data_IF_173122002135
#
_entry.id   IF_173122002135
#
_cell.length_a   1.000
_cell.length_b   1.000
_cell.length_c   1.000
_cell.angle_alpha   90.00
_cell.angle_beta   90.00
_cell.angle_gamma   90.00
#
_symmetry.space_group_name_H-M   'P 1'
#
loop_
_entity.id
_entity.type
_entity.pdbx_description
1 polymer ?
#
# COMPACT_ATOMS: atom_id res chain seq x y z
N UNK A 1 -67.81 -18.98 -22.67
CA UNK A 1 -66.93 -19.92 -21.85
C UNK A 1 -66.48 -18.95 -20.37
N UNK A 2 -67.37 -19.23 -19.61
CA UNK A 2 -67.44 -17.94 -18.15
C UNK A 2 -65.97 -18.53 -17.36
N UNK A 3 -64.95 -18.05 -16.82
CA UNK A 3 -64.55 -19.00 -15.66
C UNK A 3 -63.87 -17.37 -14.81
N UNK A 4 -64.73 -17.92 -13.55
CA UNK A 4 -64.66 -17.02 -12.54
C UNK A 4 -63.28 -17.55 -11.49
N UNK A 5 -63.17 -16.77 -11.17
CA UNK A 5 -61.65 -16.76 -9.88
C UNK A 5 -62.15 -16.27 -9.06
N UNK A 6 -61.97 -16.86 -8.15
CA UNK A 6 -62.46 -16.65 -6.52
C UNK A 6 -61.61 -16.08 -5.63
N UNK A 7 -61.27 -15.25 -4.90
CA UNK A 7 -60.74 -14.95 -3.60
C UNK A 7 -60.71 -16.08 -2.76
N UNK A 8 -59.66 -16.19 -1.84
CA UNK A 8 -59.28 -17.04 -0.91
C UNK A 8 -58.57 -15.96 -0.19
N UNK A 9 -59.22 -15.33 1.08
CA UNK A 9 -58.81 -14.47 2.32
C UNK A 9 -58.64 -15.74 3.65
N UNK A 10 -57.20 -15.95 3.41
CA UNK A 10 -57.20 -16.53 5.51
C UNK A 10 -56.35 -15.44 6.07
N UNK A 11 -57.58 -15.49 7.03
CA UNK A 11 -57.55 -15.07 8.56
C UNK A 11 -56.58 -15.76 9.36
N UNK A 12 -55.16 -15.63 9.70
CA UNK A 12 -54.30 -16.33 10.90
C UNK A 12 -54.84 -14.85 11.75
N UNK A 13 -55.39 -15.03 13.13
CA UNK A 13 -55.12 -14.83 14.35
C UNK A 13 -54.05 -14.92 15.34
N UNK A 14 -53.19 -14.58 15.16
CA UNK A 14 -52.37 -15.13 16.49
C UNK A 14 -52.16 -14.55 17.73
N UNK A 15 -52.34 -14.92 18.90
CA UNK A 15 -52.39 -14.75 20.49
C UNK A 15 -51.18 -14.60 20.55
N UNK A 16 -50.78 -13.22 21.10
CA UNK A 16 -49.61 -12.83 21.86
C UNK A 16 -49.41 -13.71 22.94
N UNK A 17 -48.40 -14.55 23.47
CA UNK A 17 -47.65 -15.64 24.21
C UNK A 17 -47.08 -14.87 25.03
N UNK A 18 -47.40 -14.28 26.58
CA UNK A 18 -46.40 -13.85 27.66
C UNK A 18 -45.56 -14.54 28.07
N UNK A 19 -44.05 -13.92 27.57
CA UNK A 19 -43.17 -14.44 28.24
C UNK A 19 -42.66 -13.88 29.93
N UNK A 20 -42.93 -14.88 31.14
CA UNK A 20 -42.80 -14.69 32.04
C UNK A 20 -41.31 -14.15 32.53
N UNK A 21 -40.83 -12.91 32.71
CA UNK A 21 -39.47 -12.67 33.08
C UNK A 21 -39.53 -13.40 34.36
N UNK A 22 -38.28 -14.13 34.79
CA UNK A 22 -37.79 -14.54 35.67
C UNK A 22 -36.85 -13.58 36.47
N UNK A 23 -36.80 -13.22 37.67
CA UNK A 23 -35.78 -12.86 38.10
C UNK A 23 -35.31 -13.04 38.44
N UNK A 24 -33.36 -13.18 38.43
CA UNK A 24 -32.62 -13.77 38.78
C UNK A 24 -32.31 -13.31 40.02
N UNK A 25 -32.14 -14.36 41.19
CA UNK A 25 -32.06 -13.68 42.78
C UNK A 25 -30.33 -13.10 42.78
N UNK A 26 -30.72 -11.80 43.69
CA UNK A 26 -29.35 -11.37 43.91
C UNK A 26 -28.49 -11.88 44.46
N UNK A 27 -27.14 -11.91 44.03
CA UNK A 27 -25.90 -12.27 45.30
C UNK A 27 -25.11 -10.49 45.34
N UNK A 28 -26.02 -10.70 46.70
CA UNK A 28 -24.43 -9.83 47.56
C UNK A 28 -23.44 -10.28 47.35
N UNK A 29 -22.52 -9.24 46.92
CA UNK A 29 -20.90 -8.98 47.15
C UNK A 29 -20.34 -8.72 48.49
N UNK A 30 -19.29 -9.21 49.42
CA UNK A 30 -18.96 -8.66 50.29
C UNK A 30 -18.15 -7.57 50.05
N UNK A 31 -18.10 -6.42 50.35
CA UNK A 31 -16.92 -5.41 49.98
C UNK A 31 -15.66 -5.50 51.16
N UNK A 32 -14.92 -5.96 49.90
CA UNK A 32 -13.28 -6.05 50.11
C UNK A 32 -12.57 -4.84 50.07
N UNK A 33 -12.58 -4.79 51.64
CA UNK A 33 -12.07 -2.80 51.81
C UNK A 33 -10.37 -3.18 51.92
N UNK A 34 -9.64 -3.24 50.84
CA UNK A 34 -8.49 -2.79 50.46
C UNK A 34 -7.84 -1.31 50.97
N UNK A 35 -7.64 -1.40 52.17
CA UNK A 35 -6.26 -0.08 52.29
C UNK A 35 -5.11 -0.42 51.50
N UNK A 36 -4.93 0.47 50.57
CA UNK A 36 -3.44 0.67 49.84
C UNK A 36 -2.16 1.07 50.75
N UNK A 37 -1.11 0.45 51.08
CA UNK A 37 -0.59 1.44 52.02
C UNK A 37 0.14 3.01 50.85
N UNK A 38 0.69 3.62 51.84
CA UNK A 38 1.18 5.18 51.20
C UNK A 38 2.14 4.74 50.57
N UNK A 39 2.73 5.37 49.19
CA UNK A 39 3.68 5.27 48.67
C UNK A 39 3.95 6.43 48.39
N UNK A 40 5.99 6.91 48.72
CA UNK A 40 6.21 8.41 49.15
C UNK A 40 6.74 8.56 48.32
N UNK A 41 6.43 10.25 47.67
CA UNK A 41 7.05 10.75 46.93
C UNK A 41 8.19 10.88 46.57
N UNK A 42 8.59 10.54 44.91
CA UNK A 42 9.69 10.38 44.22
C UNK A 42 10.66 12.11 44.47
N UNK A 43 11.91 12.48 45.04
CA UNK A 43 12.17 13.44 44.92
C UNK A 43 12.61 14.15 43.53
N UNK A 44 12.63 15.52 42.87
CA UNK A 44 12.84 16.07 41.28
C UNK A 44 14.31 16.30 41.60
N UNK A 45 14.74 16.04 40.49
CA UNK A 45 16.04 16.64 39.68
C UNK A 45 16.65 17.36 40.01
N UNK A 46 17.38 17.76 41.02
CA UNK A 46 18.61 18.91 41.30
C UNK A 46 19.51 19.56 39.46
N UNK A 47 18.85 20.81 38.41
CA UNK A 47 19.77 20.82 38.11
C UNK A 47 20.99 21.35 37.87
N UNK A 48 22.27 20.42 37.14
CA UNK A 48 23.24 21.42 37.14
C UNK A 48 23.46 22.60 36.44
N UNK A 49 24.52 23.46 37.07
CA UNK A 49 24.41 24.83 36.53
C UNK A 49 25.57 25.13 35.14
N UNK A 50 25.27 26.30 34.49
CA UNK A 50 25.69 26.63 33.27
C UNK A 50 26.98 26.59 33.28
N UNK A 51 27.46 26.89 32.31
CA UNK A 51 28.96 27.17 31.98
C UNK A 51 29.27 27.31 30.57
N UNK A 52 29.14 28.98 30.54
CA UNK A 52 29.91 29.56 29.53
C UNK A 52 30.91 28.99 29.05
N UNK A 53 30.56 28.87 27.96
CA UNK A 53 31.88 28.43 26.93
C UNK A 53 31.80 29.77 26.03
N UNK A 54 32.90 30.67 26.09
CA UNK A 54 33.24 31.54 24.92
C UNK A 54 33.89 31.49 23.74
N UNK A 55 32.49 32.27 22.86
CA UNK A 55 33.33 31.59 21.39
C UNK A 55 34.53 32.75 20.83
N UNK A 56 35.19 32.33 20.19
CA UNK A 56 36.46 33.12 19.30
C UNK A 56 35.97 34.31 18.72
N UNK A 57 36.75 35.15 18.37
CA UNK A 57 35.88 36.42 17.48
C UNK A 57 35.82 36.16 16.21
N UNK A 58 35.04 37.03 15.20
CA UNK A 58 34.75 37.04 14.03
C UNK A 58 35.97 37.32 12.97
N UNK A 59 36.18 36.80 12.01
CA UNK A 59 36.90 37.34 11.10
C UNK A 59 36.12 38.95 9.71
N UNK A 60 36.52 39.15 10.05
CA UNK A 60 35.93 40.64 9.15
C UNK A 60 36.14 40.17 7.30
N UNK A 61 35.45 40.45 6.70
CA UNK A 61 34.87 39.75 5.18
C UNK A 61 36.27 40.63 4.51
N UNK A 62 36.78 39.77 3.78
CA UNK A 62 37.70 39.54 2.83
C UNK A 62 36.79 38.73 1.40
N UNK A 63 37.32 40.33 0.45
CA UNK A 63 36.54 39.74 -0.94
C UNK A 63 36.87 38.15 -1.63
N UNK A 64 35.61 38.22 -2.52
CA UNK A 64 35.47 37.23 -3.66
C UNK A 64 36.29 37.51 -4.75
N UNK A 65 37.57 36.38 -5.20
CA UNK A 65 37.78 36.58 -6.71
C UNK A 65 36.99 36.47 -7.31
N UNK A 66 36.62 37.30 -9.05
CA UNK A 66 35.54 36.85 -9.72
C UNK A 66 36.29 36.12 -10.62
N UNK A 67 36.31 34.62 -10.40
CA UNK A 67 36.93 33.94 -11.37
C UNK A 67 36.43 32.93 -11.03
N UNK A 68 35.42 32.24 -11.76
CA UNK A 68 34.79 30.49 -12.33
C UNK A 68 33.82 30.65 -12.71
N UNK A 69 33.25 31.18 -13.61
CA UNK A 69 32.21 31.30 -14.97
C UNK A 69 32.63 31.05 -16.34
N UNK A 70 33.18 30.01 -16.37
CA UNK A 70 33.41 29.10 -17.72
C UNK A 70 34.02 27.27 -17.55
N UNK A 71 33.34 26.65 -17.26
CA UNK A 71 33.65 25.28 -17.64
C UNK A 71 31.93 24.50 -17.12
N UNK A 72 31.10 25.10 -18.05
CA UNK A 72 29.93 24.19 -18.03
C UNK A 72 29.44 23.20 -19.31
N UNK A 73 30.66 22.34 -19.62
CA UNK A 73 30.15 21.39 -20.78
C UNK A 73 31.53 20.11 -20.85
N UNK A 74 31.58 19.61 -19.55
CA UNK A 74 32.08 18.01 -19.33
C UNK A 74 30.78 17.07 -19.38
N UNK A 75 30.76 15.98 -20.53
CA UNK A 75 29.65 15.57 -20.51
C UNK A 75 29.48 14.40 -19.48
N UNK A 76 28.44 14.52 -18.65
CA UNK A 76 28.09 14.11 -17.38
C UNK A 76 28.29 12.44 -17.84
N UNK A 77 29.19 11.20 -17.68
CA UNK A 77 29.34 10.20 -18.01
C UNK A 77 28.51 9.21 -16.91
N UNK A 78 27.36 9.45 -17.65
CA UNK A 78 26.19 8.23 -17.61
C UNK A 78 26.98 6.99 -17.43
N UNK A 79 27.82 6.54 -16.69
CA UNK A 79 27.72 5.04 -15.75
C UNK A 79 28.89 4.73 -14.42
N UNK A 80 28.52 4.96 -13.65
CA UNK A 80 29.14 4.68 -12.26
C UNK A 80 28.79 3.82 -11.72
N UNK A 81 28.20 3.14 -12.17
CA UNK A 81 27.54 1.67 -11.37
C UNK A 81 26.44 0.42 -12.32
N UNK A 82 27.34 0.55 -13.45
CA UNK A 82 26.92 -0.34 -14.42
C UNK A 82 27.31 -1.90 -13.75
N UNK A 83 26.97 -2.99 -13.60
CA UNK A 83 27.69 -4.48 -13.00
C UNK A 83 27.36 -5.17 -14.18
N UNK A 84 28.64 -5.52 -14.85
CA UNK A 84 28.41 -7.28 -15.29
C UNK A 84 27.89 -8.32 -14.51
N UNK A 85 26.92 -8.56 -15.29
CA UNK A 85 26.02 -10.34 -15.19
C UNK A 85 27.20 -11.24 -15.67
N UNK A 86 27.49 -12.27 -14.96
CA UNK A 86 27.68 -13.53 -15.62
C UNK A 86 26.35 -14.24 -15.78
N UNK A 87 25.62 -14.32 -16.87
CA UNK A 87 24.56 -15.53 -16.67
C UNK A 87 24.48 -16.67 -16.28
N UNK A 88 26.03 -17.68 -16.58
CA UNK A 88 25.72 -18.73 -16.32
C UNK A 88 26.22 -18.90 -14.59
N UNK A 89 26.24 -17.90 -14.27
CA UNK A 89 26.72 -18.04 -12.72
C UNK A 89 25.55 -17.59 -11.72
N UNK A 90 24.26 -17.17 -12.72
CA UNK A 90 23.24 -16.66 -11.89
C UNK A 90 22.52 -18.06 -11.29
N UNK A 91 22.31 -17.81 -10.03
CA UNK A 91 21.68 -19.30 -9.39
C UNK A 91 20.78 -18.72 -7.64
N UNK A 92 19.90 -19.15 -7.21
CA UNK A 92 19.18 -18.80 -6.05
C UNK A 92 20.09 -19.28 -5.17
N UNK A 93 19.93 -18.85 -4.01
CA UNK A 93 20.41 -19.14 -2.41
C UNK A 93 19.61 -18.71 -1.66
N UNK A 94 19.92 -19.58 -0.82
CA UNK A 94 19.14 -19.79 0.30
C UNK A 94 19.77 -19.63 1.75
N UNK A 95 19.77 -18.04 2.30
CA UNK A 95 20.33 -17.23 3.01
C UNK A 95 19.45 -17.27 4.15
N UNK A 96 19.42 -17.82 5.48
CA UNK A 96 18.37 -17.47 6.47
C UNK A 96 17.06 -17.64 6.51
N UNK A 97 16.77 -18.60 5.88
CA UNK A 97 15.39 -18.44 5.05
C UNK A 97 15.19 -17.59 4.10
N UNK A 98 15.93 -16.22 3.70
CA UNK A 98 15.63 -15.92 2.18
C UNK A 98 15.95 -16.10 1.28
N UNK A 99 15.27 -16.18 -0.05
CA UNK A 99 15.59 -16.35 -0.77
C UNK A 99 16.59 -15.40 -1.94
N UNK A 100 17.71 -15.25 -1.87
CA UNK A 100 18.32 -14.41 -2.95
C UNK A 100 19.10 -15.05 -4.40
N UNK A 101 18.62 -14.11 -5.30
CA UNK A 101 19.22 -14.36 -6.89
C UNK A 101 20.56 -13.81 -7.14
N UNK A 102 21.97 -14.48 -7.21
CA UNK A 102 22.96 -14.08 -7.37
C UNK A 102 23.89 -14.51 -8.18
N UNK A 103 24.61 -13.50 -8.52
CA UNK A 103 25.50 -13.78 -10.01
C UNK A 103 26.89 -13.77 -9.54
N UNK A 104 27.43 -14.73 -8.97
CA UNK A 104 28.79 -15.13 -8.20
C UNK A 104 28.61 -14.81 -7.32
N UNK A 105 29.32 -13.58 -6.54
CA UNK A 105 29.33 -12.79 -5.05
C UNK A 105 28.17 -12.04 -5.30
N UNK A 106 27.98 -11.25 -6.03
CA UNK A 106 27.10 -10.63 -6.36
C UNK A 106 25.16 -10.86 -6.08
N UNK A 107 24.69 -10.34 -5.08
CA UNK A 107 23.38 -10.30 -5.10
C UNK A 107 22.47 -9.51 -5.53
N UNK A 108 21.99 -9.75 -6.82
CA UNK A 108 21.23 -9.09 -7.45
C UNK A 108 19.99 -9.05 -7.10
N UNK A 109 19.35 -9.69 -6.20
CA UNK A 109 18.06 -9.26 -5.69
C UNK A 109 17.35 -10.38 -4.39
N UNK A 110 16.76 -9.56 -3.77
CA UNK A 110 16.40 -10.22 -2.45
C UNK A 110 14.64 -10.38 -2.78
N UNK A 111 14.72 -11.72 -2.73
CA UNK A 111 12.63 -12.06 -3.17
C UNK A 111 12.51 -12.39 -2.04
N UNK A 112 12.63 -12.15 -0.32
CA UNK A 112 12.19 -12.36 0.85
C UNK A 112 12.35 -14.16 0.69
N UNK A 113 11.24 -14.90 1.87
CA UNK A 113 10.92 -15.83 1.95
C UNK A 113 10.65 -16.73 0.85
N UNK A 114 10.12 -16.19 -0.16
CA UNK A 114 9.24 -16.53 -1.40
C UNK A 114 10.72 -17.53 -2.04
N UNK A 115 10.46 -18.70 -2.60
CA UNK A 115 11.31 -19.26 -3.30
C UNK A 115 10.60 -19.21 -4.58
N UNK A 116 9.27 -19.50 -4.88
CA UNK A 116 8.91 -19.69 -5.79
C UNK A 116 9.17 -17.91 -6.83
N UNK A 117 9.16 -16.89 -5.80
CA UNK A 117 9.08 -15.80 -6.79
C UNK A 117 10.86 -15.89 -7.03
N UNK A 118 11.55 -16.24 -6.40
CA UNK A 118 12.86 -16.36 -6.63
C UNK A 118 13.53 -16.98 -7.71
N UNK A 119 12.38 -18.31 -8.04
CA UNK A 119 12.74 -18.71 -9.46
C UNK A 119 12.20 -17.78 -10.36
N UNK A 120 10.95 -17.17 -10.60
CA UNK A 120 10.61 -16.91 -11.17
C UNK A 120 11.56 -15.22 -11.75
N UNK A 121 12.25 -14.89 -10.90
CA UNK A 121 12.96 -13.74 -11.07
C UNK A 121 14.08 -13.80 -12.19
N UNK A 122 14.67 -15.34 -11.58
CA UNK A 122 16.23 -15.82 -12.04
C UNK A 122 15.51 -16.24 -13.46
N UNK A 123 14.45 -16.77 -13.48
CA UNK A 123 14.00 -17.41 -15.23
C UNK A 123 13.76 -15.83 -16.01
N UNK A 124 13.06 -14.63 -15.27
CA UNK A 124 13.16 -13.30 -15.83
C UNK A 124 14.50 -13.06 -16.66
N UNK A 125 15.49 -13.27 -15.89
CA UNK A 125 17.04 -12.58 -15.60
C UNK A 125 17.21 -13.59 -17.05
N UNK A 126 17.18 -15.06 -16.84
CA UNK A 126 17.73 -15.95 -17.92
C UNK A 126 17.25 -15.92 -19.31
N UNK A 127 16.24 -15.68 -18.96
CA UNK A 127 14.96 -15.21 -20.42
C UNK A 127 15.54 -13.98 -21.22
N UNK A 128 15.62 -13.23 -20.30
CA UNK A 128 15.51 -11.75 -21.34
C UNK A 128 17.20 -11.48 -21.58
N UNK A 129 17.99 -12.25 -21.20
CA UNK A 129 19.45 -12.71 -21.46
C UNK A 129 20.40 -11.17 -20.76
N UNK A 130 19.93 -11.15 -19.33
CA UNK A 130 20.77 -9.68 -19.01
C UNK A 130 21.82 -9.71 -18.22
N UNK A 131 22.69 -8.68 -19.23
CA UNK A 131 23.91 -9.47 -19.41
C UNK A 131 24.78 -7.88 -18.11
N UNK A 132 24.00 -7.01 -17.87
CA UNK A 132 24.57 -5.78 -17.09
C UNK A 132 23.30 -5.12 -16.35
N UNK A 133 23.47 -4.94 -14.91
CA UNK A 133 22.64 -4.75 -13.64
C UNK A 133 22.84 -3.23 -13.31
N UNK A 134 21.88 -2.23 -13.49
CA UNK A 134 22.57 -0.70 -12.63
C UNK A 134 21.15 -0.55 -12.27
N UNK A 135 21.59 0.46 -10.64
CA UNK A 135 20.52 1.30 -10.04
C UNK A 135 20.49 2.36 -9.99
N UNK A 136 19.96 3.10 -9.57
CA UNK A 136 19.81 4.51 -8.98
C UNK A 136 19.00 4.43 -7.85
N UNK A 137 20.13 4.96 -6.50
CA UNK A 137 19.24 4.90 -5.66
C UNK A 137 18.00 6.38 -5.09
N UNK A 138 17.48 5.68 -4.35
CA UNK A 138 16.40 7.25 -3.45
C UNK A 138 14.92 6.60 -4.37
N UNK A 139 15.15 6.00 -5.10
CA UNK A 139 13.39 5.62 -5.74
C UNK A 139 12.78 3.92 -4.87
N UNK A 140 11.63 4.59 -4.57
CA UNK A 140 10.44 3.50 -4.11
C UNK A 140 9.74 3.18 -4.83
N UNK A 141 9.25 2.39 -5.66
CA UNK A 141 10.44 0.90 -5.51
C UNK A 141 11.68 1.24 -6.01
N UNK A 142 13.26 1.14 -5.77
CA UNK A 142 14.04 0.75 -6.20
C UNK A 142 13.89 1.08 -8.31
N UNK A 143 14.95 1.96 -8.66
CA UNK A 143 15.13 2.48 -10.09
C UNK A 143 15.97 1.07 -9.83
N UNK A 144 15.63 0.22 -10.78
CA UNK A 144 16.60 -0.73 -11.41
C UNK A 144 16.64 -0.95 -13.01
N UNK A 145 17.70 -1.27 -13.46
CA UNK A 145 17.72 -1.20 -15.06
C UNK A 145 18.40 -2.25 -15.39
N UNK A 146 18.23 -2.99 -16.58
CA UNK A 146 18.68 -4.44 -16.93
C UNK A 146 19.10 -4.38 -18.85
N UNK A 147 20.22 -4.77 -18.65
CA UNK A 147 20.62 -3.86 -20.31
C UNK A 147 21.10 -5.68 -20.80
N UNK A 148 20.97 -5.43 -21.92
CA UNK A 148 22.02 -6.79 -23.03
C UNK A 148 23.01 -6.04 -24.18
N UNK A 149 24.63 -6.17 -23.79
CA UNK A 149 25.13 -6.13 -24.10
C UNK A 149 25.12 -6.33 -25.23
N UNK A 150 25.18 -7.61 -26.07
CA UNK A 150 24.78 -7.71 -27.60
C UNK A 150 23.46 -7.47 -28.31
N UNK A 151 22.97 -6.42 -28.45
CA UNK A 151 21.53 -6.60 -29.60
C UNK A 151 21.11 -7.62 -30.45
N UNK A 152 22.29 -8.30 -30.69
CA UNK A 152 22.24 -9.63 -31.82
C UNK A 152 21.62 -11.14 -30.67
N UNK A 153 21.80 -10.70 -29.23
CA UNK A 153 21.27 -12.10 -28.82
C UNK A 153 19.73 -11.32 -27.92
N UNK A 154 19.63 -10.30 -28.21
CA UNK A 154 18.16 -9.66 -27.66
C UNK A 154 17.51 -10.42 -29.03
N UNK A 155 18.19 -9.93 -30.75
CA UNK A 155 17.15 -10.44 -31.92
C UNK A 155 17.47 -11.86 -31.64
N UNK A 156 18.07 -12.93 -31.32
CA UNK A 156 18.07 -14.13 -31.31
C UNK A 156 17.07 -14.88 -29.85
N UNK A 157 16.84 -14.01 -29.32
CA UNK A 157 16.19 -14.25 -28.01
C UNK A 157 15.04 -13.34 -27.94
N UNK A 158 14.58 -12.84 -29.07
CA UNK A 158 12.95 -12.71 -29.48
C UNK A 158 12.21 -13.58 -28.94
N UNK A 159 12.17 -14.01 -27.95
CA UNK A 159 10.99 -14.85 -27.31
C UNK A 159 9.87 -13.86 -27.31
N UNK A 160 9.07 -14.96 -28.39
CA UNK A 160 7.48 -14.59 -28.79
C UNK A 160 7.11 -13.58 -27.70
N UNK A 161 6.30 -12.65 -28.41
CA UNK A 161 5.68 -12.10 -27.08
C UNK A 161 4.71 -13.09 -26.31
N UNK A 162 4.22 -14.18 -26.57
CA UNK A 162 3.44 -15.20 -25.98
C UNK A 162 4.21 -15.56 -24.82
N UNK A 163 5.80 -16.06 -24.70
CA UNK A 163 6.34 -16.27 -23.93
C UNK A 163 6.56 -15.29 -22.42
N UNK A 164 6.23 -13.98 -22.69
CA UNK A 164 6.68 -13.19 -21.49
C UNK A 164 5.47 -12.89 -20.82
N UNK A 165 3.99 -13.09 -21.04
CA UNK A 165 3.21 -13.35 -20.59
C UNK A 165 2.38 -13.82 -19.78
N UNK A 166 3.47 -14.84 -19.18
CA UNK A 166 2.63 -16.00 -18.32
C UNK A 166 3.56 -15.77 -16.65
N UNK A 167 4.85 -14.56 -16.74
CA UNK A 167 5.55 -14.72 -15.29
C UNK A 167 5.64 -13.46 -15.61
N UNK A 168 5.49 -12.55 -16.19
CA UNK A 168 5.59 -10.91 -15.94
C UNK A 168 4.55 -9.78 -16.65
N UNK A 169 3.89 -8.81 -15.80
CA UNK A 169 3.25 -8.19 -16.46
C UNK A 169 3.86 -7.20 -17.06
N UNK A 170 3.60 -6.90 -18.47
CA UNK A 170 3.77 -5.38 -19.15
C UNK A 170 3.11 -3.93 -19.05
N UNK A 171 3.74 -3.04 -18.70
CA UNK A 171 3.39 -2.06 -18.92
C UNK A 171 3.84 -0.94 -19.90
N UNK A 172 2.72 -0.38 -20.80
CA UNK A 172 3.50 0.34 -21.89
C UNK A 172 3.91 1.94 -21.05
N UNK A 173 4.97 1.94 -21.88
CA UNK A 173 5.21 3.50 -21.56
C UNK A 173 6.01 4.33 -22.78
N UNK A 174 5.28 5.68 -22.40
CA UNK A 174 5.76 6.49 -24.29
C UNK A 174 7.04 7.10 -23.46
N UNK A 175 7.75 6.62 -24.25
CA UNK A 175 8.87 6.97 -23.94
C UNK A 175 9.34 8.47 -24.25
N UNK A 176 8.73 9.32 -24.78
CA UNK A 176 8.77 10.82 -25.43
C UNK A 176 8.28 11.53 -24.19
N UNK A 177 6.83 10.96 -23.64
CA UNK A 177 6.41 11.52 -22.50
C UNK A 177 7.23 10.95 -21.01
N UNK A 178 8.16 10.63 -21.12
CA UNK A 178 8.92 10.64 -19.96
C UNK A 178 9.68 11.56 -19.27
N UNK A 179 9.39 12.27 -18.04
CA UNK A 179 10.34 13.80 -17.46
C UNK A 179 9.90 13.03 -16.12
N UNK A 180 11.27 14.26 -15.81
CA UNK A 180 11.03 13.82 -14.01
C UNK A 180 10.26 15.25 -13.57
N UNK A 181 9.68 14.84 -12.62
CA UNK A 181 8.70 16.37 -12.21
C UNK A 181 8.64 16.49 -10.86
N UNK A 182 8.77 17.55 -10.34
CA UNK A 182 9.05 17.97 -8.46
C UNK A 182 7.11 18.41 -8.56
N UNK A 183 6.15 16.92 -7.31
CA UNK A 183 5.13 16.69 -7.64
C UNK A 183 5.37 17.31 -6.02
N UNK A 184 4.78 18.23 -5.42
CA UNK A 184 4.84 18.48 -3.48
C UNK A 184 6.31 18.14 -3.10
N UNK A 185 7.59 19.07 -2.94
CA UNK A 185 8.63 18.59 -2.55
C UNK A 185 9.10 16.90 -2.62
N UNK A 186 8.44 16.39 -3.38
CA UNK A 186 8.67 14.74 -4.25
C UNK A 186 9.26 15.22 -5.87
N UNK A 187 10.40 14.45 -6.26
CA UNK A 187 10.50 14.29 -7.43
C UNK A 187 9.90 12.43 -7.77
N UNK A 188 9.41 12.84 -8.83
CA UNK A 188 8.75 11.82 -9.50
C UNK A 188 9.38 11.38 -11.31
N UNK A 189 9.35 10.27 -11.20
CA UNK A 189 9.40 9.97 -13.36
C UNK A 189 8.03 9.23 -12.87
N UNK A 190 7.19 10.56 -14.62
CA UNK A 190 6.40 9.98 -15.05
C UNK A 190 5.85 9.85 -15.92
N UNK A 191 5.28 9.36 -17.04
CA UNK A 191 4.87 8.86 -18.61
C UNK A 191 3.47 9.12 -18.36
N UNK A 192 3.70 10.71 -18.91
CA UNK A 192 2.54 11.63 -19.27
C UNK A 192 1.51 11.81 -17.78
N UNK A 193 0.58 11.38 -17.29
CA UNK A 193 -0.28 11.19 -16.17
C UNK A 193 0.39 9.84 -15.21
N UNK A 194 0.54 8.95 -15.60
CA UNK A 194 1.01 8.12 -15.28
C UNK A 194 1.95 8.18 -14.30
N UNK A 195 2.30 8.11 -12.63
CA UNK A 195 3.52 8.14 -11.71
C UNK A 195 4.79 6.92 -11.96
N UNK A 196 5.77 6.52 -12.90
CA UNK A 196 6.87 5.48 -13.01
C UNK A 196 6.98 5.06 -12.07
N UNK A 197 8.04 6.26 -10.55
CA UNK A 197 9.16 6.33 -9.80
C UNK A 197 9.01 7.18 -9.32
N UNK A 198 8.97 7.27 -7.59
CA UNK A 198 9.40 8.28 -6.84
C UNK A 198 10.08 8.62 -5.82
N UNK A 199 11.14 8.96 -6.41
CA UNK A 199 12.55 9.67 -5.70
C UNK A 199 11.99 10.53 -4.69
N UNK A 200 11.55 10.84 -3.95
CA UNK A 200 11.72 11.64 -2.82
C UNK A 200 11.92 12.79 -3.28
N UNK A 201 13.15 13.76 -2.05
CA UNK A 201 13.52 14.90 -2.36
C UNK A 201 14.84 14.89 -3.05
N UNK A 202 14.91 13.23 -3.79
CA UNK A 202 16.50 13.22 -5.02
C UNK A 202 16.31 14.06 -6.38
N UNK A 203 16.38 15.04 -6.70
CA UNK A 203 16.03 15.99 -7.43
C UNK A 203 16.70 15.38 -8.77
N UNK A 204 17.94 14.66 -8.56
CA UNK A 204 19.43 14.23 -9.86
C UNK A 204 19.11 13.18 -9.93
N UNK A 205 18.32 12.53 -9.21
CA UNK A 205 18.61 10.94 -8.98
C UNK A 205 16.88 10.65 -10.10
N UNK A 206 15.89 11.47 -9.60
CA UNK A 206 14.96 11.16 -10.64
C UNK A 206 15.00 11.67 -12.38
N UNK A 207 16.53 13.00 -12.34
CA UNK A 207 16.50 13.51 -14.04
C UNK A 207 17.59 12.28 -14.17
N UNK A 208 18.48 11.57 -13.77
CA UNK A 208 19.35 10.71 -13.97
C UNK A 208 19.00 9.43 -13.99
N UNK A 209 17.22 9.11 -13.75
CA UNK A 209 17.00 7.90 -14.45
C UNK A 209 16.09 8.69 -15.57
N UNK A 210 15.02 9.27 -15.83
CA UNK A 210 14.59 9.93 -17.24
C UNK A 210 15.53 9.90 -18.38
N UNK A 211 17.38 10.36 -17.88
CA UNK A 211 18.09 10.48 -18.86
C UNK A 211 18.38 9.17 -19.30
N UNK A 212 18.05 7.83 -18.27
CA UNK A 212 18.64 6.32 -18.42
C UNK A 212 17.42 5.86 -19.29
N UNK A 213 16.25 6.01 -18.87
CA UNK A 213 15.21 5.69 -19.89
C UNK A 213 14.94 6.46 -21.19
N UNK A 214 15.33 7.61 -21.62
CA UNK A 214 15.40 7.97 -22.88
C UNK A 214 16.79 7.56 -23.52
N UNK A 215 18.14 7.37 -22.61
CA UNK A 215 19.11 6.56 -23.50
C UNK A 215 19.03 5.41 -23.84
N UNK A 216 18.47 4.73 -23.36
CA UNK A 216 18.39 2.98 -23.34
C UNK A 216 17.11 2.72 -24.36
N UNK A 217 15.97 4.29 -24.96
CA UNK A 217 14.95 3.85 -25.29
C UNK A 217 13.73 2.88 -25.05
N UNK A 218 13.55 2.68 -23.61
CA UNK A 218 12.72 2.18 -22.84
C UNK A 218 11.58 2.52 -22.96
N UNK A 219 10.37 1.65 -23.76
CA UNK A 219 9.51 1.95 -23.74
C UNK A 219 8.32 0.97 -23.34
N UNK A 220 8.08 0.20 -22.54
CA UNK A 220 7.41 -0.41 -21.25
C UNK A 220 8.40 -1.01 -19.95
N UNK A 221 7.37 -1.10 -18.75
CA UNK A 221 7.89 -2.01 -17.47
C UNK A 221 7.21 -3.42 -17.36
N UNK A 222 8.45 -4.00 -17.34
CA UNK A 222 8.22 -5.37 -16.72
C UNK A 222 8.23 -5.26 -15.63
N UNK A 223 7.00 -6.19 -15.05
CA UNK A 223 6.64 -6.41 -13.41
C UNK A 223 6.82 -7.50 -12.74
N UNK A 224 7.40 -8.02 -11.99
CA UNK A 224 7.74 -9.53 -11.88
C UNK A 224 7.36 -9.64 -10.21
N UNK A 225 5.96 -10.64 -9.97
CA UNK A 225 5.90 -10.68 -8.02
C UNK A 225 4.38 -9.62 -8.25
N UNK A 226 3.56 -10.93 -7.57
CA UNK A 226 2.05 -10.60 -7.65
C UNK A 226 1.77 -10.75 -5.81
N UNK A 227 0.87 -10.23 -5.30
CA UNK A 227 0.38 -9.16 -5.00
C UNK A 227 1.37 -7.55 -5.50
N UNK A 228 2.65 -7.81 -4.40
CA UNK A 228 3.41 -6.76 -4.22
C UNK A 228 4.59 -7.10 -5.72
N UNK A 229 4.93 -5.93 -6.20
CA UNK A 229 6.20 -6.19 -6.98
C UNK A 229 7.78 -6.39 -6.24
N UNK A 230 8.11 -7.40 -6.81
CA UNK A 230 9.54 -8.15 -6.28
C UNK A 230 10.33 -7.67 -7.34
N UNK A 231 10.50 -7.38 -8.89
CA UNK A 231 11.28 -6.80 -9.59
C UNK A 231 10.78 -6.31 -10.52
N UNK A 232 10.95 -4.78 -10.91
CA UNK A 232 10.83 -3.83 -11.83
C UNK A 232 11.74 -3.38 -12.76
N UNK A 233 11.24 -3.54 -13.76
CA UNK A 233 12.45 -3.58 -14.82
C UNK A 233 12.06 -2.95 -16.26
N UNK A 234 12.58 -1.54 -16.83
CA UNK A 234 12.33 -1.22 -18.16
C UNK A 234 13.07 -2.01 -18.88
N UNK A 235 12.34 -2.12 -20.43
CA UNK A 235 12.51 -2.84 -21.79
C UNK A 235 11.86 -2.59 -22.62
N UNK A 236 12.51 -2.62 -23.59
CA UNK A 236 12.20 -2.36 -25.41
C UNK A 236 11.05 -3.79 -26.06
N UNK A 237 10.16 -3.39 -25.74
CA UNK A 237 9.21 -4.32 -26.09
C UNK A 237 9.12 -4.52 -28.03
N UNK A 238 9.29 -5.40 -28.38
CA UNK A 238 9.27 -5.92 -29.77
C UNK A 238 7.87 -5.63 -30.13
N UNK A 239 8.01 -4.57 -31.01
CA UNK A 239 6.35 -4.32 -31.32
C UNK A 239 6.11 -2.58 -31.29
N UNK A 240 6.44 -1.70 -31.95
CA UNK A 240 6.51 -0.44 -32.39
C UNK A 240 5.11 0.34 -32.44
N UNK A 241 4.06 -0.63 -31.90
CA UNK A 241 2.70 0.45 -31.69
C UNK A 241 1.49 -0.80 -30.92
N UNK A 242 2.41 -1.05 -29.78
CA UNK A 242 1.00 -0.47 -28.71
C UNK A 242 0.94 0.76 -27.99
N UNK A 243 0.17 1.67 -29.46
CA UNK A 243 -0.33 2.64 -29.63
C UNK A 243 -0.63 3.00 -28.03
N UNK A 244 0.08 3.88 -27.15
CA UNK A 244 -0.42 4.17 -25.73
C UNK A 244 -1.92 5.01 -26.31
N UNK A 245 -3.34 5.04 -25.37
CA UNK A 245 -4.38 5.25 -25.71
C UNK A 245 -3.93 7.09 -26.29
N UNK A 246 -4.24 6.77 -27.37
CA UNK A 246 -3.57 8.29 -27.90
C UNK A 246 -4.52 9.27 -26.79
N UNK A 247 -3.47 10.09 -26.48
CA UNK A 247 -3.35 11.15 -25.20
C UNK A 247 -4.60 11.77 -24.68
N UNK A 248 -4.70 11.13 -23.80
CA UNK A 248 -5.67 12.09 -22.66
C UNK A 248 -5.17 13.30 -22.59
N UNK A 249 -6.27 14.38 -23.34
CA UNK A 249 -5.81 15.80 -23.07
C UNK A 249 -5.04 15.74 -21.74
N UNK A 250 -4.00 17.07 -22.41
CA UNK A 250 -3.37 17.70 -21.27
C UNK A 250 -4.43 18.13 -19.89
N UNK A 251 -4.35 17.72 -18.29
CA UNK A 251 -5.08 17.73 -17.43
C UNK A 251 -4.14 19.39 -17.35
N UNK A 252 -5.17 20.43 -17.21
CA UNK A 252 -4.49 21.77 -16.44
C UNK A 252 -3.78 21.55 -15.74
N UNK A 253 -2.39 22.15 -16.02
CA UNK A 253 -1.30 22.30 -14.47
C UNK A 253 -2.07 22.97 -13.23
N UNK A 254 -2.27 22.06 -12.49
CA UNK A 254 -2.73 22.28 -11.01
C UNK A 254 -1.61 22.55 -10.54
N UNK A 255 -1.59 23.89 -9.48
CA UNK A 255 -0.63 23.88 -8.52
C UNK A 255 -0.47 22.95 -7.10
N UNK A 256 0.56 22.22 -7.20
CA UNK A 256 0.49 21.25 -6.10
C UNK A 256 0.95 21.38 -4.85
N UNK A 257 -0.12 21.06 -4.28
CA UNK A 257 0.28 21.47 -2.23
C UNK A 257 1.23 20.79 -1.86
N UNK A 258 2.24 21.35 -0.80
CA UNK A 258 2.68 20.49 0.12
C UNK A 258 2.12 19.52 0.63
N UNK A 259 0.50 19.61 1.01
CA UNK A 259 -0.13 18.55 1.22
C UNK A 259 0.41 16.88 0.68
N UNK A 260 0.07 17.13 -0.89
CA UNK A 260 0.24 15.85 -1.63
C UNK A 260 1.42 15.42 -1.97
N UNK A 261 2.54 15.96 -0.95
CA UNK A 261 4.15 15.14 -0.77
C UNK A 261 4.00 14.23 -0.05
N UNK A 262 3.41 14.36 0.66
CA UNK A 262 2.94 13.33 1.66
C UNK A 262 2.08 11.94 1.63
N UNK A 263 1.20 12.66 0.31
CA UNK A 263 0.55 11.75 -0.53
C UNK A 263 0.89 10.63 -1.70
N UNK A 264 2.46 10.86 -1.83
CA UNK A 264 3.48 10.16 -2.25
C UNK A 264 4.21 9.03 -1.92
N UNK A 265 5.11 9.55 -0.71
CA UNK A 265 5.84 8.64 -0.01
C UNK A 265 5.06 8.02 0.78
N UNK A 266 3.55 8.42 1.23
CA UNK A 266 2.62 7.54 2.05
C UNK A 266 1.35 7.13 0.66
N UNK A 267 2.05 6.60 -0.39
CA UNK A 267 0.73 6.78 -1.07
C UNK A 267 1.02 4.46 -1.04
N UNK A 268 -0.53 4.59 -1.05
CA UNK A 268 -0.50 3.07 -1.45
C UNK A 268 -0.86 2.98 -3.25
N UNK A 269 -0.26 2.46 -3.83
CA UNK A 269 -0.83 2.22 -5.17
C UNK A 269 -0.84 0.87 -5.44
N UNK A 270 -1.64 0.76 -6.30
CA UNK A 270 -2.23 -1.19 -6.77
C UNK A 270 -2.04 -0.80 -8.34
N UNK A 271 -1.06 -1.87 -9.11
CA UNK A 271 -0.99 -2.02 -10.53
C UNK A 271 -2.56 -2.52 -10.87
N UNK A 272 -2.52 -1.46 -11.91
CA UNK A 272 -3.88 -1.14 -12.67
C UNK A 272 -4.91 0.14 -12.34
N UNK A 273 -5.17 0.16 -10.55
CA UNK A 273 -5.79 0.73 -10.02
C UNK A 273 -5.40 2.15 -9.59
N UNK A 274 -4.00 2.21 -10.07
CA UNK A 274 -3.79 3.63 -9.45
C UNK A 274 -3.84 4.12 -7.79
N UNK A 275 -3.75 5.19 -7.67
CA UNK A 275 -3.50 5.32 -6.10
C UNK A 275 -4.84 5.19 -5.54
N UNK A 276 -4.73 4.42 -4.40
CA UNK A 276 -5.73 3.87 -3.46
C UNK A 276 -5.99 4.66 -2.23
N UNK A 277 -4.63 5.25 -1.78
CA UNK A 277 -4.58 6.22 -0.61
C UNK A 277 -3.92 6.24 0.36
N UNK A 278 -4.00 6.89 1.36
CA UNK A 278 -2.49 7.38 2.62
C UNK A 278 -2.51 5.70 3.13
N UNK A 279 -1.33 5.38 3.08
CA UNK A 279 -0.40 4.16 4.02
C UNK A 279 -0.26 4.52 5.58
N UNK A 280 -0.75 4.53 6.28
CA UNK A 280 -0.12 4.87 7.54
C UNK A 280 0.13 3.16 7.81
N UNK A 281 1.51 2.91 8.71
CA UNK A 281 2.60 1.53 8.53
C UNK A 281 2.62 2.50 9.98
N UNK A 282 2.15 1.61 11.02
CA UNK A 282 1.93 1.65 12.79
C UNK A 282 2.70 0.14 13.27
N UNK A 283 3.43 0.50 15.00
CA UNK A 283 4.16 -0.68 15.11
C UNK A 283 2.81 -1.75 16.06
N UNK A 284 2.71 -3.09 16.13
CA UNK A 284 2.04 -3.86 16.31
C UNK A 284 2.46 -3.84 18.15
N UNK A 285 4.17 -3.98 18.49
CA UNK A 285 4.02 -3.93 19.70
C UNK A 285 3.34 -2.85 20.66
N UNK A 286 3.24 -1.56 20.04
CA UNK A 286 2.84 -0.57 20.65
C UNK A 286 1.15 -0.41 20.50
N UNK A 287 0.43 -1.78 19.97
CA UNK A 287 -0.76 -1.53 20.07
C UNK A 287 -1.15 -1.71 21.41
N UNK A 288 -1.63 -0.82 21.86
CA UNK A 288 -2.70 -0.56 23.14
C UNK A 288 -3.93 0.02 23.15
N UNK A 289 -4.59 -0.73 24.71
CA UNK A 289 -5.69 -0.60 24.63
C UNK A 289 -6.34 0.00 25.60
N UNK A 290 -6.24 1.64 25.58
CA UNK A 290 -6.12 2.57 26.74
C UNK A 290 -7.63 2.63 27.11
N UNK A 291 -7.74 3.03 28.36
CA UNK A 291 -9.10 3.82 29.30
C UNK A 291 -8.92 5.11 29.61
N UNK A 292 -10.07 5.67 28.91
CA UNK A 292 -9.44 7.04 29.82
C UNK A 292 -11.65 7.88 30.04
N UNK A 293 -11.80 8.43 28.94
CA UNK A 293 -13.38 8.84 29.54
C UNK A 293 -14.07 7.40 28.34
N UNK A 294 -13.33 7.23 27.16
CA UNK A 294 -14.13 5.91 26.68
C UNK A 294 -13.09 5.21 26.16
N UNK A 295 -12.91 4.05 26.06
CA UNK A 295 -12.23 2.60 25.38
C UNK A 295 -11.72 3.57 24.14
N UNK A 296 -10.28 3.72 24.22
CA UNK A 296 -9.23 4.10 22.98
C UNK A 296 -8.59 2.80 22.21
N UNK A 297 -7.93 2.46 21.04
CA UNK A 297 -6.86 1.48 20.56
C UNK A 297 -6.25 2.78 20.02
N UNK A 298 -4.70 2.59 20.28
CA UNK A 298 -3.87 3.25 20.15
C UNK A 298 -2.69 2.79 19.65
N UNK A 299 -1.95 3.05 18.67
CA UNK A 299 -0.71 2.16 17.71
C UNK A 299 0.26 3.44 17.98
N UNK A 300 0.90 3.35 19.39
CA UNK A 300 2.36 5.12 19.44
C UNK A 300 1.44 6.33 19.66
N UNK A 301 1.05 6.82 19.01
CA UNK A 301 0.33 8.27 19.23
C UNK A 301 -0.56 8.50 18.35
N UNK A 302 -1.03 7.52 17.81
CA UNK A 302 -1.94 6.99 16.63
C UNK A 302 -3.44 6.62 17.34
N UNK A 303 -4.24 7.28 17.09
CA UNK A 303 -5.99 6.52 17.40
C UNK A 303 -6.29 5.99 16.18
N UNK A 304 -6.69 4.68 16.60
CA UNK A 304 -7.18 3.86 15.67
C UNK A 304 -8.44 3.72 15.59
N UNK A 305 -8.83 3.53 16.70
CA UNK A 305 -10.41 3.18 16.88
C UNK A 305 -10.84 3.98 18.70
N UNK A 306 -12.07 4.02 18.99
CA UNK A 306 -12.79 4.83 19.73
C UNK A 306 -13.91 3.86 19.71
N UNK A 307 -13.83 2.67 20.85
CA UNK A 307 -15.09 1.73 21.51
C UNK A 307 -15.80 2.93 22.34
N UNK A 308 -16.38 3.94 23.00
CA UNK A 308 -16.82 4.35 23.88
C UNK A 308 -17.03 3.47 25.04
N UNK A 309 -17.68 3.34 25.65
CA UNK A 309 -17.56 2.05 26.68
C UNK A 309 -17.64 0.73 26.44
N UNK A 310 -17.39 0.25 25.19
CA UNK A 310 -17.53 -1.42 25.31
C UNK A 310 -15.76 -1.81 25.43
N UNK A 311 -15.54 -2.21 26.33
CA UNK A 311 -13.94 -2.29 26.72
C UNK A 311 -14.04 -4.48 26.06
N UNK A 312 -15.16 -5.12 25.93
CA UNK A 312 -15.12 -6.14 25.36
C UNK A 312 -14.64 -6.14 23.39
N UNK A 313 -15.50 -5.01 22.80
CA UNK A 313 -15.31 -4.89 21.52
C UNK A 313 -13.54 -4.25 21.13
N UNK A 314 -13.66 -3.88 22.49
CA UNK A 314 -11.76 -3.06 22.01
C UNK A 314 -11.05 -4.24 22.29
N UNK A 315 -11.19 -5.13 23.42
CA UNK A 315 -10.25 -6.62 23.43
C UNK A 315 -10.50 -7.57 21.94
N UNK A 316 -11.76 -7.67 21.69
CA UNK A 316 -12.15 -8.26 20.34
C UNK A 316 -11.03 -8.41 19.26
N UNK A 317 -11.18 -6.35 19.23
CA UNK A 317 -10.93 -6.14 17.57
C UNK A 317 -8.97 -5.87 18.21
N UNK A 318 -8.35 -5.72 19.31
CA UNK A 318 -7.16 -5.61 19.41
C UNK A 318 -6.65 -7.35 19.39
N UNK A 319 -7.23 -8.09 19.87
CA UNK A 319 -6.72 -9.51 19.54
C UNK A 319 -6.83 -10.31 18.07
N UNK A 320 -7.90 -9.35 17.63
CA UNK A 320 -7.85 -9.74 15.64
C UNK A 320 -6.35 -9.35 15.21
N UNK A 321 -6.41 -8.22 15.11
CA UNK A 321 -5.07 -7.12 14.68
C UNK A 321 -3.24 -7.69 15.02
N UNK A 322 -3.54 -8.35 16.30
CA UNK A 322 -2.60 -9.07 16.93
C UNK A 322 -2.29 -10.78 16.30
N UNK A 323 -3.44 -11.48 16.08
CA UNK A 323 -3.83 -12.61 15.60
C UNK A 323 -3.10 -12.40 14.07
N UNK A 324 -3.59 -11.36 12.95
CA UNK A 324 -3.33 -11.09 11.64
C UNK A 324 -2.48 -10.44 11.49
N UNK A 325 -1.73 -9.91 12.38
CA UNK A 325 -0.64 -9.43 12.43
C UNK A 325 -0.86 -7.79 11.85
N UNK A 326 -1.64 -6.67 11.60
CA UNK A 326 -2.14 -6.22 10.80
C UNK A 326 -1.16 -4.23 11.49
N UNK A 327 -0.31 -4.27 10.60
CA UNK A 327 0.67 -3.14 11.23
C UNK A 327 0.73 -1.80 10.17
N UNK A 328 -0.49 -1.87 9.13
CA UNK A 328 -0.77 -0.57 8.26
C UNK A 328 -2.43 -0.23 7.69
N UNK A 329 -2.85 0.48 7.60
CA UNK A 329 -3.48 0.91 7.11
C UNK A 329 -3.46 1.96 6.11
N UNK A 330 -4.83 1.99 5.05
CA UNK A 330 -4.50 2.94 3.62
C UNK A 330 -6.21 3.31 3.60
N UNK A 331 -5.94 4.35 3.86
CA UNK A 331 -7.53 5.53 4.15
C UNK A 331 -7.96 5.55 2.51
N UNK A 332 -8.73 5.10 1.70
CA UNK A 332 -9.24 4.52 0.67
C UNK A 332 -10.37 6.58 0.22
N UNK A 333 -9.39 6.98 -0.71
CA UNK A 333 -10.75 8.18 -1.16
C UNK A 333 -11.04 9.26 -0.17
N UNK A 334 -12.35 9.59 -0.39
CA UNK A 334 -12.67 10.65 0.80
C UNK A 334 -13.68 9.57 1.44
N UNK A 335 -13.76 8.50 1.26
CA UNK A 335 -14.76 7.43 2.07
C UNK A 335 -14.87 7.19 3.58
N UNK A 336 -14.09 7.99 4.18
CA UNK A 336 -13.40 7.79 5.32
C UNK A 336 -12.96 6.54 6.33
N UNK A 337 -13.19 5.20 5.13
CA UNK A 337 -13.28 3.84 5.20
C UNK A 337 -11.65 3.53 5.08
N UNK A 338 -10.88 3.02 6.35
CA UNK A 338 -9.51 2.57 6.40
C UNK A 338 -9.73 1.09 6.17
N UNK A 339 -8.71 0.75 5.02
CA UNK A 339 -8.66 -1.00 4.59
C UNK A 339 -7.30 -1.09 5.43
N UNK A 340 -7.47 -1.56 6.55
CA UNK A 340 -5.81 -2.38 6.93
C UNK A 340 -5.61 -3.38 6.76
N UNK A 341 -4.67 -3.49 6.11
CA UNK A 341 -3.00 -4.80 5.80
C UNK A 341 -2.35 -4.91 6.71
N UNK A 342 -1.87 -6.23 6.63
CA UNK A 342 -0.84 -7.23 7.06
C UNK A 342 0.36 -7.16 5.78
N UNK A 343 1.25 -6.15 5.89
CA UNK A 343 2.82 -6.77 4.81
C UNK A 343 2.35 -6.38 3.59
N UNK A 344 0.93 -4.98 3.70
CA UNK A 344 0.25 -4.95 2.18
C UNK A 344 -0.69 -5.79 1.53
N UNK A 345 -1.21 -6.57 2.52
CA UNK A 345 -2.16 -8.10 2.29
C UNK A 345 -3.21 -7.45 2.98
N UNK A 346 -4.62 -7.51 2.81
CA UNK A 346 -5.54 -7.70 3.77
C UNK A 346 -5.09 -8.48 4.57
N UNK A 347 -5.94 -8.75 5.93
CA UNK A 347 -5.86 -9.93 6.81
C UNK A 347 -6.43 -11.00 6.24
N UNK A 348 -5.87 -12.51 6.45
CA UNK A 348 -6.43 -13.68 6.15
C UNK A 348 -6.63 -14.49 7.44
N UNK A 349 -8.16 -15.03 6.79
CA UNK A 349 -8.25 -16.27 7.68
C UNK A 349 -9.54 -15.53 8.35
N UNK A 350 -10.36 -16.81 9.18
CA UNK A 350 -11.98 -15.76 9.87
C UNK A 350 -11.33 -15.66 11.41
N UNK A 351 -11.56 -14.42 11.99
CA UNK A 351 -11.50 -13.91 13.29
C UNK A 351 -12.49 -14.60 13.74
N UNK A 352 -12.08 -14.90 14.99
CA UNK A 352 -12.93 -15.95 15.78
C UNK A 352 -13.77 -14.45 16.53
N UNK A 353 -14.93 -14.83 16.98
CA UNK A 353 -16.19 -13.81 17.73
C UNK A 353 -16.49 -12.38 17.01
N UNK A 354 -16.02 -12.25 15.40
CA UNK A 354 -16.83 -11.54 14.76
C UNK A 354 -18.41 -12.10 14.02
N UNK A 355 -18.76 -11.10 13.70
CA UNK A 355 -20.08 -11.66 12.61
C UNK A 355 -19.43 -11.13 11.53
N UNK A 356 -19.27 -12.51 10.55
CA UNK A 356 -18.82 -12.31 9.12
C UNK A 356 -19.88 -12.41 8.54
N UNK A 357 -19.93 -11.55 7.23
CA UNK A 357 -20.73 -11.61 5.79
C UNK A 357 -19.77 -12.34 5.12
N UNK A 358 -20.40 -13.10 4.16
CA UNK A 358 -18.75 -13.74 3.45
C UNK A 358 -19.84 -13.13 1.94
N UNK A 359 -19.45 -13.37 0.96
CA UNK A 359 -20.04 -13.09 -0.57
C UNK A 359 -18.87 -13.48 -1.37
N UNK A 360 -19.14 -13.53 -2.18
CA UNK A 360 -18.03 -13.67 -3.99
C UNK A 360 -17.82 -12.11 -4.54
N UNK A 361 -16.19 -12.45 -4.63
CA UNK A 361 -15.93 -11.03 -5.13
C UNK A 361 -16.25 -10.67 -6.62
N UNK A 362 -16.88 -11.52 -7.00
CA UNK A 362 -17.75 -11.57 -8.76
C UNK A 362 -18.82 -10.60 -7.97
N UNK A 363 -19.24 -10.91 -6.48
CA UNK A 363 -20.83 -10.55 -6.70
C UNK A 363 -20.86 -9.20 -6.11
N UNK A 364 -19.63 -8.45 -5.50
CA UNK A 364 -19.52 -6.90 -5.69
C UNK A 364 -19.69 -6.25 -6.52
N UNK A 365 -20.53 -4.99 -6.17
CA UNK A 365 -21.58 -3.97 -7.37
C UNK A 365 -21.40 -2.48 -5.97
N UNK A 366 -20.98 -1.43 -6.87
CA UNK A 366 -21.16 -0.52 -6.10
C UNK A 366 -22.84 -0.17 -6.68
N UNK A 367 -23.37 0.39 -5.56
CA UNK A 367 -25.06 0.46 -5.72
C UNK A 367 -25.58 2.36 -5.26
N UNK A 368 -26.06 2.68 -5.93
CA UNK A 368 -26.04 4.00 -5.31
C UNK A 368 -27.92 4.07 -4.77
N UNK A 369 -28.42 4.48 -3.41
CA UNK A 369 -29.53 4.62 -2.93
C UNK A 369 -29.95 5.59 -2.81
N UNK A 370 -31.21 5.87 -2.27
CA UNK A 370 -32.45 6.92 -2.49
C UNK A 370 -31.64 8.61 -2.12
N UNK A 371 -30.47 8.47 -1.34
CA UNK A 371 -29.97 9.30 -0.44
C UNK A 371 -28.52 10.44 -0.87
N UNK A 372 -28.27 9.51 -1.86
CA UNK A 372 -27.35 9.78 -2.85
C UNK A 372 -25.74 9.33 -1.95
N UNK A 373 -26.04 8.44 -1.47
CA UNK A 373 -24.97 7.46 -0.69
C UNK A 373 -25.06 6.38 -1.61
N UNK A 374 -23.36 5.58 -1.91
CA UNK A 374 -22.77 4.48 -2.61
C UNK A 374 -22.52 3.43 -1.93
N UNK A 375 -23.21 2.25 -1.85
CA UNK A 375 -22.86 1.20 -1.01
C UNK A 375 -22.16 0.32 -1.78
N UNK A 376 -21.44 -0.27 -1.25
CA UNK A 376 -20.67 -1.66 -1.26
C UNK A 376 -21.50 -2.72 -1.38
N UNK A 377 -22.37 -3.50 -2.09
CA UNK A 377 -23.21 -4.72 -1.98
C UNK A 377 -22.87 -6.04 -2.61
N UNK A 378 -23.02 -6.96 -1.93
CA UNK A 378 -23.29 -8.13 -2.75
C UNK A 378 -24.61 -8.74 -2.25
N UNK A 379 -25.35 -9.10 -4.03
CA UNK A 379 -26.40 -9.31 -3.71
C UNK A 379 -27.41 -8.41 -3.72
N UNK A 380 -28.06 -8.62 -2.40
CA UNK A 380 -29.04 -7.97 -1.76
C UNK A 380 -28.21 -7.28 -0.19
N UNK A 381 -26.99 -7.47 0.23
CA UNK A 381 -26.50 -7.33 1.31
C UNK A 381 -25.75 -6.09 1.21
N UNK A 382 -26.36 -5.56 2.31
CA UNK A 382 -25.56 -3.84 1.77
C UNK A 382 -24.05 -4.35 2.91
N UNK A 383 -23.07 -4.28 2.37
CA UNK A 383 -21.58 -4.51 3.12
C UNK A 383 -21.27 -3.18 4.23
N UNK A 384 -21.18 -2.11 2.86
CA UNK A 384 -20.84 -0.69 3.55
C UNK A 384 -20.70 0.12 2.99
N UNK A 385 -21.57 1.16 4.01
CA UNK A 385 -21.23 2.66 3.10
C UNK A 385 -20.09 3.21 2.77
N UNK A 386 -19.92 3.78 1.50
CA UNK A 386 -18.68 4.47 0.85
C UNK A 386 -19.13 5.89 0.68
N UNK A 387 -20.10 6.62 1.47
CA UNK A 387 -20.11 7.85 1.39
C UNK A 387 -20.73 8.51 -0.12
N UNK A 388 -20.73 9.45 -0.31
CA UNK A 388 -21.29 10.42 -1.61
C UNK A 388 -20.41 10.11 -2.83
N UNK A 389 -19.57 9.99 -2.81
CA UNK A 389 -18.72 9.93 -4.19
C UNK A 389 -18.36 8.59 -4.82
N UNK A 390 -19.31 8.57 -5.99
CA UNK A 390 -19.31 7.42 -6.87
C UNK A 390 -17.69 6.57 -7.12
N UNK A 391 -16.49 7.74 -7.55
CA UNK A 391 -15.19 7.34 -7.50
C UNK A 391 -14.68 6.35 -6.79
N UNK A 392 -15.14 6.70 -5.43
CA UNK A 392 -14.03 6.40 -4.15
C UNK A 392 -14.91 5.36 -4.28
N UNK A 393 -16.18 4.77 -4.19
CA UNK A 393 -16.49 3.84 -4.14
C UNK A 393 -15.97 2.77 -5.23
N UNK A 394 -16.00 2.96 -6.26
CA UNK A 394 -15.74 2.35 -7.52
C UNK A 394 -14.58 1.60 -7.25
N UNK A 395 -13.55 2.92 -6.82
CA UNK A 395 -11.87 2.35 -6.22
C UNK A 395 -12.05 1.68 -4.91
N UNK A 396 -12.73 1.62 -3.76
CA UNK A 396 -13.25 0.50 -3.01
C UNK A 396 -13.50 -0.69 -3.37
N UNK A 397 -14.19 -0.79 -4.11
CA UNK A 397 -14.71 -2.05 -5.25
C UNK A 397 -13.61 -2.64 -6.49
N UNK A 398 -13.02 -1.73 -6.67
CA UNK A 398 -11.55 -1.91 -7.38
C UNK A 398 -10.45 -2.90 -6.37
N UNK A 399 -10.22 -2.19 -4.88
CA UNK A 399 -9.22 -2.37 -3.96
C UNK A 399 -9.94 -4.06 -3.84
N UNK A 400 -11.19 -3.95 -3.00
CA UNK A 400 -11.40 -5.39 -2.60
C UNK A 400 -11.30 -6.32 -4.15
N UNK A 401 -11.56 -6.30 -5.10
CA UNK A 401 -11.28 -7.62 -6.77
C UNK A 401 -9.61 -7.45 -6.42
N UNK A 402 -8.63 -6.68 -6.37
CA UNK A 402 -7.58 -7.09 -5.84
C UNK A 402 -6.87 -7.42 -5.24
N UNK A 403 -7.88 -7.30 -3.95
CA UNK A 403 -7.15 -8.29 -2.76
C UNK A 403 -8.13 -9.27 -2.22
N UNK A 404 -8.74 -9.51 -3.35
CA UNK A 404 -9.49 -11.32 -3.54
C UNK A 404 -10.53 -11.09 -1.96
N UNK A 405 -10.72 -10.02 -1.97
CA UNK A 405 -11.67 -9.91 -0.49
C UNK A 405 -12.94 -10.61 -0.50
N UNK A 406 -13.28 -11.27 0.13
CA UNK A 406 -14.70 -11.96 -0.02
C UNK A 406 -15.43 -12.63 1.86
N UNK A 407 -14.78 -11.44 2.80
CA UNK A 407 -15.39 -11.14 3.80
C UNK A 407 -15.63 -10.43 4.31
N UNK A 408 -16.63 -9.84 5.58
CA UNK A 408 -16.64 -8.57 5.96
C UNK A 408 -16.89 -8.82 7.49
N UNK A 409 -15.98 -8.87 8.15
CA UNK A 409 -16.26 -9.01 9.83
C UNK A 409 -16.48 -8.01 10.17
N UNK A 410 -17.11 -7.78 11.53
CA UNK A 410 -18.13 -7.02 12.17
C UNK A 410 -17.68 -7.33 13.51
N UNK A 411 -17.13 -6.37 13.98
CA UNK A 411 -17.34 -6.16 15.77
C UNK A 411 -17.57 -5.34 16.25
N UNK A 412 -18.69 -5.26 17.24
CA UNK A 412 -18.98 -4.39 18.38
C UNK A 412 -20.55 -4.56 18.19
N UNK A 413 -21.45 -3.57 18.48
CA UNK A 413 -22.67 -3.79 18.65
C UNK A 413 -23.15 -2.95 17.48
N UNK A 414 -24.50 -3.13 16.65
CA UNK A 414 -24.96 -2.48 15.91
C UNK A 414 -25.53 -1.11 16.38
N UNK A 415 -26.24 -1.05 17.79
CA UNK A 415 -26.58 0.46 17.90
C UNK A 415 -25.75 0.92 18.49
N UNK A 416 -24.57 0.73 19.04
CA UNK A 416 -23.97 1.73 19.51
C UNK A 416 -21.99 2.14 18.59
N UNK A 417 -21.97 1.24 17.68
CA UNK A 417 -21.26 1.24 16.61
C UNK A 417 -20.38 -0.34 16.26
N UNK A 418 -20.25 -0.47 14.58
CA UNK A 418 -19.77 -1.58 14.48
C UNK A 418 -18.61 -1.13 13.83
N UNK A 419 -17.17 -1.71 14.26
CA UNK A 419 -15.94 -1.75 13.55
C UNK A 419 -16.35 -3.03 12.16
N UNK A 420 -15.89 -2.29 10.89
CA UNK A 420 -15.69 -3.13 9.86
C UNK A 420 -14.38 -3.46 9.14
N UNK A 421 -13.98 -4.78 9.05
CA UNK A 421 -12.76 -4.95 8.23
C UNK A 421 -13.14 -5.82 6.73
N UNK A 422 -12.51 -5.82 6.25
CA UNK A 422 -12.75 -6.30 4.34
C UNK A 422 -11.53 -7.39 4.65
N UNK A 423 -11.52 -8.62 4.49
CA UNK A 423 -10.79 -9.64 4.81
C UNK A 423 -10.98 -10.56 3.60
N UNK A 424 -9.46 -11.53 3.70
CA UNK A 424 -9.43 -12.67 2.82
C UNK A 424 -10.29 -14.20 3.83
N UNK A 425 -11.59 -14.64 4.12
CA UNK A 425 -11.36 -15.85 4.45
C UNK A 425 -11.00 -16.88 3.89
N UNK A 426 -10.77 -16.92 2.44
CA UNK A 426 -10.63 -18.41 1.70
C UNK A 426 -8.81 -18.19 0.92
#
# INVERSE_FOLDING_TARGET
>A
MRIRLALIASLFSLSPLAAQETQPAGFSRPALNLKLPDVPEPAGPSRPADTLRTLPPLIPPGGLPPELKKEASKNSEIDPSLQKIDLSSVTIQDKFGRFLVTSGNSVLRDCGADRATAQTVLMVIQQMGFTHHGSIAGANPPFEYWLVEDQSMAKKGLVSSEAHTKTSMMIPINAEGIHAKKVSGAWIVTDGGRVLYNFGQLEENARKAVEVLKKYGFNALGIVGQPVPIMTYPTKAAGSAITAPAASRQTPNVPFDPETARFLQNGFFIPQVGYLGHRKPFDLQQLELKRGREWVMLAGPMTLFNFGSDENTGRQVLRAFQDWHVNEYVEIGNTGYRLFLAASRVPNGRPFNARSIDFRNEDLKVVKDKEDHYWLQAGSTQILDCGKSDKDADLLLTACRYFQVDCAAKYGNPRYGEHMFLIRAR
#
